data_IF_744025116507
#
_entry.id   IF_744025116507
#
_cell.length_a   1.000
_cell.length_b   1.000
_cell.length_c   1.000
_cell.angle_alpha   90.00
_cell.angle_beta   90.00
_cell.angle_gamma   90.00
#
_symmetry.space_group_name_H-M   'P 1'
#
loop_
_entity.id
_entity.type
_entity.pdbx_description
1 polymer ?
#
# COMPACT_ATOMS: atom_id res chain seq x y z
N UNK A 1 -10.18 9.13 22.64
CA UNK A 1 -8.95 9.61 22.25
C UNK A 1 -9.03 10.75 21.29
N UNK A 2 -10.09 10.30 20.75
CA UNK A 2 -10.70 11.74 20.16
C UNK A 2 -10.82 13.12 20.58
N UNK A 3 -11.17 12.65 21.55
CA UNK A 3 -12.02 14.22 22.75
C UNK A 3 -10.28 14.82 22.49
N UNK A 4 -9.80 13.87 23.42
CA UNK A 4 -8.06 14.68 24.17
C UNK A 4 -7.46 15.84 23.28
N UNK A 5 -7.59 14.81 21.79
CA UNK A 5 -6.39 15.24 20.64
C UNK A 5 -7.36 16.43 19.78
N UNK A 6 -8.86 16.53 19.56
CA UNK A 6 -9.23 17.45 18.97
C UNK A 6 -8.47 18.47 18.79
N UNK A 7 -8.19 19.17 19.40
CA UNK A 7 -7.51 20.70 19.18
C UNK A 7 -5.72 20.64 18.69
N UNK A 8 -5.57 19.70 19.09
CA UNK A 8 -3.94 19.24 19.24
C UNK A 8 -3.26 18.76 18.18
N UNK A 9 -4.41 18.12 17.21
CA UNK A 9 -3.28 17.00 16.28
C UNK A 9 -4.61 16.65 14.97
N UNK A 10 -3.93 16.78 14.18
CA UNK A 10 -4.78 15.75 13.37
C UNK A 10 -5.08 14.23 13.49
N UNK A 11 -6.16 13.71 13.09
CA UNK A 11 -6.48 12.45 13.14
C UNK A 11 -6.65 11.91 11.73
N UNK A 12 -6.38 10.83 11.03
CA UNK A 12 -6.78 10.12 9.75
C UNK A 12 -6.40 8.57 10.03
N UNK A 13 -7.99 8.36 9.67
CA UNK A 13 -8.47 6.71 10.23
C UNK A 13 -8.42 6.10 8.69
N UNK A 14 -7.73 5.22 8.89
CA UNK A 14 -7.70 3.83 7.89
C UNK A 14 -8.05 2.89 7.91
N UNK A 15 -9.02 2.71 6.76
CA UNK A 15 -9.77 1.38 7.26
C UNK A 15 -10.23 0.56 5.80
N UNK A 16 -10.86 -0.72 5.45
CA UNK A 16 -11.72 -1.51 4.71
C UNK A 16 -12.70 -0.84 4.25
N UNK A 17 -13.15 -0.94 2.83
CA UNK A 17 -14.77 -0.45 2.82
C UNK A 17 -15.67 -1.34 3.81
N UNK A 18 -15.42 -2.12 4.25
CA UNK A 18 -16.26 -2.70 5.43
C UNK A 18 -16.58 -1.59 6.73
N UNK A 19 -15.73 -0.64 6.98
CA UNK A 19 -15.71 0.16 7.60
C UNK A 19 -17.45 1.47 7.20
N UNK A 20 -17.16 1.88 6.30
CA UNK A 20 -17.94 2.43 5.64
C UNK A 20 -19.29 1.70 5.55
N UNK A 21 -19.22 0.80 5.15
CA UNK A 21 -20.77 -0.05 4.81
C UNK A 21 -21.79 -0.08 6.03
N UNK A 22 -20.54 -0.42 6.97
CA UNK A 22 -20.92 -0.81 8.98
C UNK A 22 -21.83 0.29 8.98
N UNK A 23 -20.70 1.82 9.02
CA UNK A 23 -20.96 3.18 9.23
C UNK A 23 -22.43 3.05 8.68
N UNK A 24 -22.41 3.24 7.22
CA UNK A 24 -23.89 3.92 6.45
C UNK A 24 -25.48 2.75 6.99
N UNK A 25 -24.93 1.23 7.42
CA UNK A 25 -25.89 0.37 7.80
C UNK A 25 -25.91 1.25 9.57
N UNK A 26 -25.36 1.46 10.36
CA UNK A 26 -25.73 2.00 11.41
C UNK A 26 -26.55 3.24 11.26
N UNK A 27 -26.36 3.67 10.76
CA UNK A 27 -26.94 4.94 10.34
C UNK A 27 -28.11 5.29 10.07
N UNK A 28 -28.30 4.37 9.12
CA UNK A 28 -29.62 3.99 8.72
C UNK A 28 -31.03 3.08 9.51
N UNK A 29 -30.48 2.35 10.95
CA UNK A 29 -31.31 1.87 11.41
C UNK A 29 -30.98 2.76 12.51
N UNK A 30 -30.35 4.11 12.46
CA UNK A 30 -30.31 4.68 13.58
C UNK A 30 -30.11 4.40 15.11
N UNK A 31 -28.68 3.15 14.77
CA UNK A 31 -28.15 3.37 16.13
C UNK A 31 -27.38 3.60 17.03
N UNK A 32 -27.28 3.81 17.76
CA UNK A 32 -26.57 4.52 19.44
C UNK A 32 -24.93 4.62 18.77
N UNK A 33 -24.87 6.26 18.97
CA UNK A 33 -23.34 6.03 18.79
C UNK A 33 -22.81 6.54 17.06
N UNK A 34 -23.48 6.01 16.28
CA UNK A 34 -23.15 5.94 14.85
C UNK A 34 -23.23 7.11 14.13
N UNK A 35 -24.19 8.15 14.60
CA UNK A 35 -24.15 9.16 14.28
C UNK A 35 -23.31 10.25 14.76
N UNK A 36 -22.91 10.28 16.25
CA UNK A 36 -22.17 11.42 16.71
C UNK A 36 -20.69 10.84 15.95
N UNK A 37 -20.17 9.39 15.84
CA UNK A 37 -18.96 9.11 15.09
C UNK A 37 -18.92 9.78 13.67
N UNK A 38 -19.82 9.65 12.72
CA UNK A 38 -19.80 10.14 11.69
C UNK A 38 -20.07 11.48 11.99
N UNK A 39 -20.62 12.21 12.66
CA UNK A 39 -20.32 13.62 12.59
C UNK A 39 -18.61 14.32 13.27
N UNK A 40 -18.16 13.14 13.77
CA UNK A 40 -16.49 13.38 14.24
C UNK A 40 -15.98 13.28 13.13
N UNK A 41 -15.94 12.54 12.13
CA UNK A 41 -15.08 12.02 11.08
C UNK A 41 -15.51 13.04 9.79
N UNK A 42 -16.32 14.58 9.95
CA UNK A 42 -16.44 15.24 9.03
C UNK A 42 -17.52 14.64 8.15
N UNK A 43 -18.64 13.49 8.37
CA UNK A 43 -19.52 12.83 7.39
C UNK A 43 -19.03 12.40 5.81
N UNK A 44 -17.53 12.40 5.69
CA UNK A 44 -17.60 11.93 4.78
C UNK A 44 -16.12 10.70 4.52
N UNK A 45 -15.85 10.25 3.65
CA UNK A 45 -15.02 8.96 3.45
C UNK A 45 -14.33 9.09 1.90
N UNK A 46 -13.16 8.72 2.14
CA UNK A 46 -12.66 8.91 0.98
C UNK A 46 -12.03 7.48 0.44
N UNK A 47 -12.83 7.38 -0.88
CA UNK A 47 -12.26 6.00 -0.86
C UNK A 47 -10.51 6.25 -2.10
N UNK A 48 -10.15 5.19 -1.47
CA UNK A 48 -8.85 5.20 -2.23
C UNK A 48 -9.23 4.16 -3.54
N UNK A 49 -8.78 4.60 -4.87
CA UNK A 49 -8.66 3.78 -6.01
C UNK A 49 -8.09 2.17 -5.62
N UNK A 50 -8.07 1.06 -6.63
CA UNK A 50 -7.39 0.13 -6.69
C UNK A 50 -6.13 0.44 -7.25
N UNK A 51 -5.07 -0.52 -7.15
CA UNK A 51 -3.90 -0.68 -7.58
C UNK A 51 -4.38 -0.89 -8.71
N UNK A 52 -3.47 -0.24 -9.53
CA UNK A 52 -3.45 -0.50 -11.51
C UNK A 52 -1.66 -0.90 -11.73
N UNK A 53 -1.79 -1.54 -12.97
CA UNK A 53 -0.65 -1.62 -13.36
C UNK A 53 0.83 -0.99 -13.36
N UNK A 54 -0.12 0.15 -13.93
CA UNK A 54 1.17 1.50 -13.59
C UNK A 54 1.74 1.95 -12.42
N UNK A 55 0.57 1.57 -11.77
CA UNK A 55 1.50 1.97 -10.11
C UNK A 55 2.38 0.64 -10.16
N UNK A 56 1.70 -0.43 -10.63
CA UNK A 56 3.15 -1.37 -9.73
C UNK A 56 4.48 -0.85 -10.89
N UNK A 57 3.93 -0.96 -11.79
CA UNK A 57 5.38 -0.31 -12.38
C UNK A 57 6.28 0.93 -11.81
N UNK A 58 5.70 2.02 -11.91
CA UNK A 58 6.41 2.82 -11.21
C UNK A 58 7.21 2.63 -9.69
N UNK A 59 6.03 1.91 -8.54
CA UNK A 59 6.88 1.02 -7.90
C UNK A 59 7.93 0.72 -7.74
N UNK A 60 7.54 -0.29 -8.67
CA UNK A 60 9.55 -0.90 -9.41
C UNK A 60 10.22 -0.62 -9.73
N UNK A 61 9.92 0.72 -10.78
CA UNK A 61 10.76 1.39 -11.06
C UNK A 61 11.84 2.43 -9.77
N UNK A 62 11.08 3.10 -9.38
CA UNK A 62 11.87 4.02 -8.24
C UNK A 62 12.15 3.29 -6.94
N UNK A 63 11.84 1.67 -7.14
CA UNK A 63 13.02 0.81 -5.76
C UNK A 63 14.13 0.35 -6.67
N UNK A 64 14.16 0.74 -8.23
CA UNK A 64 15.46 0.29 -8.82
C UNK A 64 15.52 -1.09 -9.58
N UNK A 65 14.18 -1.25 -10.00
CA UNK A 65 13.94 -2.58 -10.71
C UNK A 65 13.65 -1.61 -12.41
N UNK A 66 15.24 -1.81 -13.16
CA UNK A 66 15.39 -1.55 -14.58
C UNK A 66 14.97 -2.13 -15.47
N UNK A 67 14.43 -3.14 -15.46
CA UNK A 67 14.57 -4.45 -16.46
C UNK A 67 12.36 -4.64 -16.70
N UNK A 68 12.32 -4.14 -17.84
CA UNK A 68 11.07 -4.20 -18.25
C UNK A 68 10.39 -5.91 -18.34
N UNK A 69 11.12 -6.43 -18.68
CA UNK A 69 10.68 -7.94 -18.29
C UNK A 69 10.36 -8.44 -16.63
N UNK A 70 11.34 -8.26 -16.44
CA UNK A 70 10.77 -8.09 -14.41
C UNK A 70 9.92 -7.51 -14.13
N UNK A 71 9.47 -6.40 -14.23
CA UNK A 71 8.26 -5.30 -14.25
C UNK A 71 7.46 -6.14 -14.82
N UNK A 72 7.31 -6.77 -15.97
CA UNK A 72 6.18 -7.31 -16.70
C UNK A 72 5.46 -8.69 -15.79
N UNK A 73 6.58 -9.57 -15.26
CA UNK A 73 6.55 -10.50 -14.61
C UNK A 73 6.45 -10.29 -12.77
N UNK A 74 6.31 -9.04 -12.63
CA UNK A 74 5.87 -8.89 -11.24
C UNK A 74 4.60 -8.16 -11.53
N UNK A 75 4.19 -7.75 -12.16
CA UNK A 75 2.81 -7.09 -12.48
C UNK A 75 1.59 -8.34 -12.73
N UNK A 76 2.19 -9.22 -13.29
CA UNK A 76 1.60 -10.61 -13.81
C UNK A 76 0.98 -11.34 -12.48
N UNK A 77 1.93 -11.64 -11.73
CA UNK A 77 2.39 -12.34 -10.23
C UNK A 77 1.87 -11.74 -9.07
N UNK A 78 1.68 -10.16 -8.91
CA UNK A 78 0.93 -9.80 -8.04
C UNK A 78 -0.67 -9.49 -8.14
N UNK A 79 -1.13 -9.82 -9.46
CA UNK A 79 -2.32 -10.02 -9.29
C UNK A 79 -2.71 -8.81 -8.17
N UNK A 80 -2.05 -7.24 -8.22
CA UNK A 80 -2.77 -6.05 -7.75
C UNK A 80 -2.63 -6.16 -6.34
N UNK A 81 -1.77 -7.02 -5.46
CA UNK A 81 -1.39 -7.15 -3.97
C UNK A 81 -0.40 -6.51 -3.85
N UNK A 82 -0.32 -5.66 -3.26
CA UNK A 82 1.33 -4.67 -3.33
C UNK A 82 2.35 -5.53 -2.40
N UNK A 83 1.41 -6.25 -1.74
CA UNK A 83 2.61 -7.34 -0.82
C UNK A 83 3.53 -7.95 -1.56
N UNK A 84 2.95 -8.49 -2.18
CA UNK A 84 3.45 -9.50 -3.51
C UNK A 84 4.32 -8.90 -4.17
N UNK A 85 4.01 -7.07 -4.77
CA UNK A 85 4.99 -6.74 -5.36
C UNK A 85 6.49 -6.48 -4.55
N UNK A 86 5.82 -6.30 -3.44
CA UNK A 86 7.26 -5.84 -2.31
C UNK A 86 7.99 -7.18 -2.12
N UNK A 87 7.27 -8.05 -2.00
CA UNK A 87 8.30 -9.40 -1.75
C UNK A 87 8.92 -9.92 -3.31
N UNK A 88 8.92 -9.44 -4.77
CA UNK A 88 9.46 -10.04 -5.49
C UNK A 88 10.39 -8.38 -5.78
N UNK A 89 9.96 -7.61 -5.56
CA UNK A 89 11.08 -6.15 -5.81
C UNK A 89 12.27 -6.51 -4.43
N UNK A 90 12.07 -7.49 -3.49
CA UNK A 90 13.16 -7.65 -2.97
C UNK A 90 13.88 -8.85 -3.12
N UNK A 91 13.20 -9.37 -3.84
CA UNK A 91 14.21 -10.73 -4.76
C UNK A 91 14.74 -10.34 -5.59
N UNK A 92 14.30 -9.90 -6.48
CA UNK A 92 15.17 -9.16 -7.61
C UNK A 92 16.31 -8.39 -6.98
N UNK A 93 16.24 -7.52 -5.91
CA UNK A 93 17.45 -6.35 -5.51
C UNK A 93 18.76 -7.55 -5.17
N UNK A 94 17.96 -8.50 -4.17
CA UNK A 94 18.56 -9.62 -3.67
C UNK A 94 19.60 -10.16 -4.67
N UNK A 95 18.71 -10.85 -5.92
CA UNK A 95 19.72 -11.08 -6.73
C UNK A 95 20.42 -10.40 -7.49
N UNK A 96 19.99 -9.22 -7.55
CA UNK A 96 21.16 -8.08 -8.30
C UNK A 96 22.40 -7.94 -7.27
N UNK A 97 21.94 -7.78 -6.19
CA UNK A 97 23.91 -7.71 -4.90
C UNK A 97 24.37 -8.55 -5.20
N UNK A 98 23.86 -10.06 -5.43
CA UNK A 98 24.56 -11.64 -5.04
C UNK A 98 25.61 -11.55 -6.79
N UNK A 99 24.91 -10.80 -7.26
CA UNK A 99 25.42 -11.17 -8.81
C UNK A 99 26.38 -10.06 -9.16
N UNK A 100 26.43 -8.75 -8.51
CA UNK A 100 27.76 -8.02 -8.37
C UNK A 100 28.57 -8.14 -7.33
N UNK A 101 28.55 -8.73 -6.08
CA UNK A 101 29.57 -9.53 -5.33
C UNK A 101 29.77 -10.16 -5.91
N UNK A 102 29.50 -11.89 -7.05
CA UNK A 102 30.22 -12.34 -7.54
C UNK A 102 30.82 -12.13 -8.38
N UNK A 103 30.81 -11.03 -9.38
CA UNK A 103 31.76 -10.42 -10.17
C UNK A 103 32.99 -9.82 -10.09
N UNK A 104 32.71 -9.02 -8.14
CA UNK A 104 33.97 -8.22 -7.87
C UNK A 104 34.48 -9.32 -7.44
N UNK A 105 34.06 -10.80 -7.03
CA UNK A 105 35.50 -11.55 -6.39
C UNK A 105 36.26 -12.34 -7.42
N UNK A 106 35.37 -12.21 -8.49
CA UNK A 106 36.06 -12.65 -9.53
C UNK A 106 36.80 -12.24 -10.20
N UNK A 107 36.67 -10.72 -10.32
CA UNK A 107 37.79 -9.49 -10.53
C UNK A 107 39.09 -9.64 -9.62
N UNK A 108 38.87 -9.90 -8.55
CA UNK A 108 40.11 -9.94 -7.67
C UNK A 108 40.73 -11.06 -7.41
N UNK A 109 40.70 -12.06 -8.35
CA UNK A 109 41.45 -12.98 -7.83
C UNK A 109 41.87 -13.48 -9.13
N UNK A 110 41.35 -12.67 -10.21
CA UNK A 110 42.44 -11.99 -11.47
C UNK A 110 43.35 -11.14 -11.38
#
# INVERSE_FOLDING_TARGET
LYNQLEDECGLILLATDYLEKRMTHGLRLKKKGYQEIWSRLGRKCVALRGLTQADIAMVCEVNGVDNAREIDSIIDDAEEDLRRVKRRVHAYLRKKEKATANKNSHEQEA
#
